data_IF_875181219889
#
_entry.id   IF_875181219889
#
_cell.length_a   1.000
_cell.length_b   1.000
_cell.length_c   1.000
_cell.angle_alpha   90.00
_cell.angle_beta   90.00
_cell.angle_gamma   90.00
#
_symmetry.space_group_name_H-M   'P 1'
#
loop_
_entity.id
_entity.type
_entity.pdbx_description
1 polymer ?
#
# COMPACT_ATOMS: atom_id res chain seq x y z
N UNK A 1 -45.51 50.76 -21.98
CA UNK A 1 -45.23 49.56 -21.25
C UNK A 1 -43.75 49.42 -21.37
N UNK A 2 -43.08 49.52 -19.64
CA UNK A 2 -41.59 49.20 -19.48
C UNK A 2 -41.63 48.85 -18.46
N UNK A 3 -41.07 47.85 -18.56
CA UNK A 3 -40.80 46.54 -16.95
C UNK A 3 -39.52 46.55 -16.86
N UNK A 4 -39.37 47.25 -15.37
CA UNK A 4 -38.16 47.27 -14.62
C UNK A 4 -37.48 46.18 -14.65
N UNK A 5 -36.34 45.75 -15.13
CA UNK A 5 -35.72 44.69 -14.93
C UNK A 5 -34.87 44.56 -13.74
N UNK A 6 -35.26 44.40 -12.36
CA UNK A 6 -34.33 44.32 -11.09
C UNK A 6 -33.55 43.39 -11.26
N UNK A 7 -32.03 43.55 -12.17
CA UNK A 7 -30.69 43.31 -11.57
C UNK A 7 -30.64 42.56 -10.59
N UNK A 8 -30.31 41.35 -10.23
CA UNK A 8 -29.88 39.76 -9.90
C UNK A 8 -28.92 40.33 -9.29
N UNK A 9 -27.78 41.05 -9.36
CA UNK A 9 -26.44 41.71 -8.97
C UNK A 9 -26.54 42.44 -7.46
N UNK A 10 -27.92 43.17 -7.23
CA UNK A 10 -27.93 43.66 -5.77
C UNK A 10 -28.43 42.86 -4.57
N UNK A 11 -28.53 41.66 -5.12
CA UNK A 11 -29.38 40.88 -3.57
C UNK A 11 -28.26 39.67 -3.57
N UNK A 12 -26.63 39.94 -4.34
CA UNK A 12 -25.77 39.11 -3.99
C UNK A 12 -25.17 39.99 -3.17
N UNK A 13 -24.64 40.88 -2.70
CA UNK A 13 -23.77 41.51 -1.74
C UNK A 13 -24.38 41.47 -0.04
N UNK A 14 -25.77 40.38 -0.12
CA UNK A 14 -25.87 40.33 1.39
C UNK A 14 -25.60 38.82 1.51
N UNK A 15 -25.15 38.18 1.24
CA UNK A 15 -24.41 36.55 1.28
C UNK A 15 -23.86 37.11 2.35
N UNK A 16 -24.26 36.30 3.87
CA UNK A 16 -23.30 35.74 4.63
C UNK A 16 -22.27 35.22 4.24
N UNK A 17 -20.97 35.92 4.06
CA UNK A 17 -19.47 35.52 4.25
C UNK A 17 -19.98 34.18 5.06
N UNK A 18 -19.55 32.78 4.12
CA UNK A 18 -18.97 31.71 5.30
C UNK A 18 -18.22 31.86 6.16
N UNK A 19 -18.72 31.39 7.63
CA UNK A 19 -17.71 31.28 8.74
C UNK A 19 -16.88 30.83 9.02
N UNK A 20 -15.22 31.45 8.49
CA UNK A 20 -13.97 30.42 8.81
C UNK A 20 -14.42 28.92 9.24
N UNK A 21 -14.28 27.97 8.76
CA UNK A 21 -14.16 26.88 9.45
C UNK A 21 -12.68 26.84 10.34
N UNK A 22 -13.33 27.01 11.90
CA UNK A 22 -11.75 27.66 12.73
C UNK A 22 -11.15 26.04 12.55
N UNK A 23 -10.17 25.30 12.51
CA UNK A 23 -9.39 23.80 12.33
C UNK A 23 -9.24 24.29 13.51
N UNK A 24 -9.33 23.95 14.94
CA UNK A 24 -8.82 23.50 15.85
C UNK A 24 -7.48 22.64 15.68
N UNK A 25 -6.04 22.68 16.34
CA UNK A 25 -4.89 22.29 16.24
C UNK A 25 -5.16 21.18 16.34
N UNK A 26 -5.07 19.55 16.02
CA UNK A 26 -4.65 18.46 16.28
C UNK A 26 -3.74 18.69 16.21
N UNK A 27 -3.02 17.70 17.36
CA UNK A 27 -1.33 17.26 18.00
C UNK A 27 -1.24 16.28 16.75
N UNK A 28 -0.67 16.08 15.62
CA UNK A 28 -0.10 15.62 14.32
C UNK A 28 1.31 14.88 14.88
N UNK A 29 1.60 13.34 15.11
CA UNK A 29 3.06 12.92 15.74
C UNK A 29 3.52 12.67 14.44
N UNK A 30 4.66 14.11 14.13
CA UNK A 30 5.60 13.58 13.18
C UNK A 30 7.38 13.70 13.80
N UNK A 31 8.31 13.14 12.98
CA UNK A 31 9.46 13.17 12.83
C UNK A 31 10.23 14.47 11.78
N UNK A 32 10.01 15.26 12.09
CA UNK A 32 10.82 16.21 11.01
C UNK A 32 9.76 16.74 10.25
N UNK A 33 9.76 17.28 9.31
CA UNK A 33 8.54 17.86 8.19
C UNK A 33 8.12 16.56 6.93
N UNK A 34 8.76 15.13 7.64
CA UNK A 34 8.53 14.34 6.51
C UNK A 34 8.35 12.84 7.04
N UNK A 35 8.33 12.77 8.13
CA UNK A 35 7.49 11.03 8.87
C UNK A 35 6.45 11.43 9.71
N UNK A 36 5.55 11.43 8.94
CA UNK A 36 3.84 11.35 9.76
C UNK A 36 3.24 9.75 9.61
N UNK A 37 2.80 9.63 10.67
CA UNK A 37 1.95 8.44 10.33
C UNK A 37 0.78 8.24 9.45
N UNK A 38 0.27 9.50 8.97
CA UNK A 38 -0.44 9.75 7.82
C UNK A 38 -0.28 9.75 6.69
N UNK A 39 0.82 9.94 6.49
CA UNK A 39 2.14 10.22 5.12
C UNK A 39 2.36 9.02 4.96
N UNK A 40 3.13 8.02 6.08
CA UNK A 40 3.38 6.56 5.73
C UNK A 40 2.13 5.25 5.30
N UNK A 41 0.73 6.01 5.58
CA UNK A 41 -0.04 4.81 5.29
C UNK A 41 -0.72 4.96 4.25
N UNK A 42 -0.04 6.07 3.60
CA UNK A 42 -0.28 6.14 1.84
C UNK A 42 0.21 5.67 0.91
N UNK A 43 1.92 4.87 2.00
CA UNK A 43 2.80 4.00 0.71
C UNK A 43 2.47 2.64 1.66
N UNK A 44 1.88 2.49 2.00
CA UNK A 44 1.59 0.69 2.80
C UNK A 44 1.26 0.22 1.43
N UNK A 45 0.46 0.31 0.13
CA UNK A 45 -0.28 -0.20 -1.11
C UNK A 45 1.20 -0.21 -1.98
N UNK A 46 2.04 0.31 -1.83
CA UNK A 46 3.40 0.44 -2.63
C UNK A 46 4.22 -0.25 -2.05
N UNK A 47 4.76 -0.29 -0.19
CA UNK A 47 5.35 -1.21 -0.24
C UNK A 47 5.32 -2.50 -0.23
N UNK A 48 3.79 -2.96 -0.06
CA UNK A 48 3.53 -4.03 0.00
C UNK A 48 3.77 -4.99 -1.70
N UNK A 49 3.67 -4.01 -2.39
CA UNK A 49 3.67 -4.55 -3.59
C UNK A 49 5.04 -4.93 -3.63
N UNK A 50 6.12 -3.73 -3.36
CA UNK A 50 7.55 -3.73 -3.35
C UNK A 50 8.12 -4.93 -2.70
N UNK A 51 7.58 -5.36 -1.32
CA UNK A 51 7.87 -6.26 -0.26
C UNK A 51 7.25 -8.32 -1.16
N UNK A 52 6.26 -8.00 -1.81
CA UNK A 52 6.54 -9.49 -2.70
C UNK A 52 6.96 -9.43 -3.57
N UNK A 53 7.22 -8.07 -4.59
CA UNK A 53 8.13 -7.96 -5.82
C UNK A 53 9.65 -8.81 -5.17
N UNK A 54 10.24 -8.59 -3.53
CA UNK A 54 11.02 -8.53 -3.51
C UNK A 54 11.32 -10.22 -2.66
N UNK A 55 9.91 -11.01 -2.14
CA UNK A 55 10.08 -11.85 -1.90
C UNK A 55 9.76 -13.27 -2.54
N UNK A 56 9.56 -12.85 -4.02
CA UNK A 56 9.54 -13.33 -5.54
C UNK A 56 10.85 -14.03 -5.64
N UNK A 57 11.85 -12.46 -6.10
CA UNK A 57 13.23 -12.15 -6.48
C UNK A 57 13.96 -13.56 -5.47
N UNK A 58 13.41 -13.56 -4.08
CA UNK A 58 14.48 -14.28 -3.00
C UNK A 58 13.90 -15.33 -3.57
N UNK A 59 12.79 -15.81 -3.55
CA UNK A 59 12.30 -17.27 -3.89
C UNK A 59 12.94 -18.08 -5.11
N UNK A 60 13.15 -17.44 -6.20
CA UNK A 60 13.69 -17.82 -7.23
C UNK A 60 15.37 -17.85 -7.02
N UNK A 61 16.25 -17.16 -6.25
CA UNK A 61 17.41 -16.87 -6.13
C UNK A 61 18.01 -17.93 -4.89
N UNK A 62 16.92 -17.94 -3.75
CA UNK A 62 17.30 -19.25 -3.08
C UNK A 62 16.39 -20.71 -3.32
N UNK A 63 15.85 -21.00 -4.72
CA UNK A 63 15.08 -22.04 -4.92
C UNK A 63 16.42 -23.17 -4.97
N UNK A 64 17.63 -23.01 -4.87
CA UNK A 64 18.33 -24.62 -5.43
C UNK A 64 18.71 -24.73 -3.39
N UNK A 65 18.42 -24.06 -2.83
CA UNK A 65 19.20 -24.32 -0.92
C UNK A 65 18.13 -25.05 -0.73
N UNK A 66 18.81 -26.36 -0.17
CA UNK A 66 18.29 -27.10 0.59
C UNK A 66 17.19 -26.91 1.47
N UNK A 67 17.67 -25.98 2.47
CA UNK A 67 17.03 -25.20 3.68
C UNK A 67 16.14 -24.19 3.25
N UNK A 68 16.00 -24.04 1.99
CA UNK A 68 15.08 -23.06 1.99
C UNK A 68 13.67 -23.42 1.35
N UNK A 69 14.28 -24.70 0.84
CA UNK A 69 13.39 -25.72 -0.08
C UNK A 69 12.39 -26.06 0.94
N UNK A 70 12.99 -26.94 1.84
CA UNK A 70 12.12 -27.30 3.07
C UNK A 70 11.44 -26.75 4.37
N UNK A 71 11.85 -25.18 4.74
CA UNK A 71 11.47 -24.73 5.03
C UNK A 71 10.03 -23.77 4.52
N UNK A 72 10.64 -23.68 3.19
CA UNK A 72 9.38 -22.28 2.90
C UNK A 72 8.74 -22.90 1.35
N UNK A 73 9.36 -23.47 0.65
CA UNK A 73 9.08 -24.33 -0.63
C UNK A 73 7.99 -25.08 -0.79
N UNK A 74 8.17 -26.23 0.19
CA UNK A 74 7.21 -27.61 0.73
C UNK A 74 6.74 -27.32 1.40
N UNK A 75 6.24 -26.30 2.05
CA UNK A 75 5.15 -25.49 2.36
C UNK A 75 3.89 -25.38 1.56
N UNK A 76 4.48 -24.68 0.23
CA UNK A 76 3.49 -24.55 -1.04
C UNK A 76 2.52 -25.82 -1.58
N UNK A 77 1.39 -24.34 -1.97
CA UNK A 77 0.36 -25.79 -2.71
C UNK A 77 1.43 -26.36 -3.56
N UNK A 78 2.20 -25.55 -4.35
CA UNK A 78 2.98 -26.68 -5.33
C UNK A 78 4.44 -27.20 -4.99
N UNK A 79 5.01 -27.52 -3.73
CA UNK A 79 5.82 -28.60 -3.29
C UNK A 79 6.01 -29.48 -4.14
N UNK A 80 5.69 -30.32 -4.37
CA UNK A 80 5.36 -31.30 -5.69
C UNK A 80 6.64 -31.38 -6.62
N UNK A 81 7.03 -30.36 -6.94
CA UNK A 81 8.02 -29.52 -8.33
C UNK A 81 9.34 -30.35 -7.67
N UNK A 82 9.48 -30.27 -5.75
CA UNK A 82 10.50 -30.15 -5.28
C UNK A 82 10.96 -31.06 -4.43
N UNK A 83 10.13 -32.55 -4.61
CA UNK A 83 10.07 -33.54 -3.85
C UNK A 83 10.93 -34.19 -4.94
N UNK A 84 12.24 -35.12 -4.47
CA UNK A 84 12.85 -36.06 -5.01
C UNK A 84 12.48 -37.53 -5.08
N UNK A 85 12.00 -37.81 -6.43
CA UNK A 85 11.31 -38.95 -6.51
C UNK A 85 12.25 -40.00 -7.16
N UNK A 86 13.86 -39.71 -7.02
CA UNK A 86 14.74 -41.00 -7.01
C UNK A 86 14.44 -42.36 -5.80
N UNK A 87 14.35 -43.28 -5.60
CA UNK A 87 14.15 -44.56 -5.30
C UNK A 87 15.64 -44.46 -4.68
N UNK A 88 15.42 -45.07 -3.01
CA UNK A 88 16.69 -44.83 -2.46
C UNK A 88 17.73 -45.72 -2.25
N UNK A 89 17.21 -46.91 -3.28
CA UNK A 89 18.67 -47.78 -3.69
C UNK A 89 19.62 -47.60 -4.97
N UNK A 90 18.76 -46.09 -5.74
CA UNK A 90 19.98 -45.29 -6.77
C UNK A 90 20.53 -44.21 -5.99
N UNK A 91 20.35 -44.39 -4.83
CA UNK A 91 21.59 -43.03 -4.45
C UNK A 91 22.59 -43.68 -3.77
N UNK A 92 23.55 -43.08 -3.86
CA UNK A 92 24.60 -43.61 -3.47
C UNK A 92 25.56 -43.10 -2.15
N UNK A 93 24.42 -42.37 -1.57
CA UNK A 93 24.23 -42.28 -0.01
C UNK A 93 23.28 -41.86 0.56
#
# INVERSE_FOLDING_TARGET
MSAFRASSAAFRAFRATPRASYNVPRFQPHIGNTLSPQYMMKWVPSMAIWGASAGVLVTVLLSGVPLFQKDVLDKTPVAWFYEDKTPDSDKPF
#
